data_IF_768993096720
#
_entry.id   IF_768993096720
#
_cell.length_a   1.000
_cell.length_b   1.000
_cell.length_c   1.000
_cell.angle_alpha   90.00
_cell.angle_beta   90.00
_cell.angle_gamma   90.00
#
_symmetry.space_group_name_H-M   'P 1'
#
loop_
_entity.id
_entity.type
_entity.pdbx_description
1 polymer ?
#
# COMPACT_ATOMS: atom_id res chain seq x y z
N UNK A 1 -4.33 -13.13 22.00
CA UNK A 1 -4.08 -11.33 21.99
C UNK A 1 -4.52 -11.44 20.42
N UNK A 2 -4.44 -12.56 19.09
CA UNK A 2 -4.78 -12.24 18.01
C UNK A 2 -6.49 -12.62 17.88
N UNK A 3 -7.06 -13.67 18.49
CA UNK A 3 -8.45 -14.16 18.74
C UNK A 3 -9.54 -12.43 19.41
N UNK A 4 -8.98 -11.57 19.60
CA UNK A 4 -9.14 -10.43 19.78
C UNK A 4 -10.03 -9.48 18.64
N UNK A 5 -9.41 -9.28 18.07
CA UNK A 5 -9.31 -9.08 16.59
C UNK A 5 -10.50 -9.61 15.86
N UNK A 6 -11.53 -8.21 15.40
CA UNK A 6 -13.04 -8.34 15.28
C UNK A 6 -12.80 -8.75 13.53
N UNK A 7 -14.03 -8.83 12.90
CA UNK A 7 -13.60 -8.64 11.35
C UNK A 7 -13.76 -7.10 10.90
N UNK A 8 -13.97 -5.79 11.21
CA UNK A 8 -13.53 -4.56 10.87
C UNK A 8 -11.93 -4.48 11.27
N UNK A 9 -11.33 -5.01 12.19
CA UNK A 9 -9.86 -4.95 12.31
C UNK A 9 -9.10 -5.87 11.08
N UNK A 10 -9.56 -6.84 10.98
CA UNK A 10 -9.14 -7.42 9.77
C UNK A 10 -9.06 -7.16 8.61
N UNK A 11 -10.11 -6.62 8.35
CA UNK A 11 -10.08 -5.61 7.14
C UNK A 11 -9.64 -4.60 7.10
N UNK A 12 -9.45 -3.63 8.18
CA UNK A 12 -8.50 -2.81 8.53
C UNK A 12 -6.74 -3.05 8.58
N UNK A 13 -6.29 -4.45 9.02
CA UNK A 13 -5.00 -4.76 8.50
C UNK A 13 -5.30 -5.22 7.55
N UNK A 14 -5.67 -6.00 6.15
CA UNK A 14 -5.79 -6.02 4.93
C UNK A 14 -5.50 -4.73 4.08
N UNK A 15 -6.54 -3.50 4.25
CA UNK A 15 -6.43 -3.07 3.45
C UNK A 15 -4.99 -2.26 3.78
N UNK A 16 -4.76 -1.91 5.18
CA UNK A 16 -3.54 -1.00 5.35
C UNK A 16 -1.89 -1.80 4.91
N UNK A 17 -2.04 -3.62 4.78
CA UNK A 17 -0.83 -4.11 4.22
C UNK A 17 -1.01 -4.05 2.73
N UNK A 18 -1.69 -4.25 1.86
CA UNK A 18 -1.85 -3.80 0.66
C UNK A 18 -1.30 -2.58 0.08
N UNK A 19 -1.89 -1.88 0.89
CA UNK A 19 -1.42 -0.26 0.74
C UNK A 19 -0.07 -0.28 0.77
N UNK A 20 0.40 -0.42 1.84
CA UNK A 20 2.21 -0.65 2.54
C UNK A 20 2.68 -1.44 1.53
N UNK A 21 2.29 -2.83 1.10
CA UNK A 21 3.21 -3.35 -0.14
C UNK A 21 3.16 -2.40 -1.52
N UNK A 22 2.17 -2.06 -1.47
CA UNK A 22 1.71 -1.31 -2.59
C UNK A 22 3.80 -0.29 -3.53
N UNK A 23 4.08 -1.18 -4.90
CA UNK A 23 5.90 0.03 -5.16
C UNK A 23 6.90 -0.71 -4.35
N UNK A 24 6.77 -2.42 -3.55
CA UNK A 24 7.62 -2.28 -2.79
C UNK A 24 7.89 -4.22 -3.05
N UNK A 25 9.26 -4.68 -2.84
CA UNK A 25 9.13 -5.87 -3.43
C UNK A 25 8.72 -6.92 -1.80
N UNK A 26 8.02 -6.40 -1.37
CA UNK A 26 7.32 -7.90 -0.08
C UNK A 26 5.74 -7.76 -0.54
N UNK A 27 4.86 -9.09 -0.09
CA UNK A 27 3.78 -9.02 -0.65
C UNK A 27 3.04 -8.70 1.20
N UNK A 28 2.13 -8.43 0.78
CA UNK A 28 0.85 -7.79 1.57
C UNK A 28 0.79 -8.68 2.71
N UNK A 29 0.64 -10.22 2.35
CA UNK A 29 0.84 -11.63 3.52
C UNK A 29 1.53 -11.41 4.28
N UNK A 30 3.19 -11.34 3.61
CA UNK A 30 4.44 -11.85 3.94
C UNK A 30 4.40 -10.28 5.35
N UNK A 31 4.10 -9.02 5.07
CA UNK A 31 4.09 -7.54 6.11
C UNK A 31 3.20 -7.76 7.38
N UNK A 32 2.06 -8.73 7.02
CA UNK A 32 1.25 -8.51 8.09
C UNK A 32 1.55 -10.56 8.94
N UNK A 33 1.85 -11.47 8.23
CA UNK A 33 2.81 -12.21 8.88
C UNK A 33 3.84 -11.96 9.90
N UNK A 34 4.82 -10.66 9.23
CA UNK A 34 5.83 -10.97 9.50
C UNK A 34 5.39 -10.10 11.38
N UNK A 35 4.30 -9.04 11.08
CA UNK A 35 4.04 -8.14 12.41
C UNK A 35 3.40 -9.05 13.20
N UNK A 36 2.85 -9.75 12.71
CA UNK A 36 2.57 -10.77 13.93
C UNK A 36 3.56 -12.18 14.70
N UNK A 37 4.70 -12.29 13.84
CA UNK A 37 5.43 -13.19 14.06
C UNK A 37 6.12 -12.29 15.36
N UNK A 38 6.81 -11.21 15.03
CA UNK A 38 7.68 -9.87 15.50
C UNK A 38 6.97 -9.44 16.95
N UNK A 39 5.46 -9.51 16.85
CA UNK A 39 4.31 -9.22 18.08
C UNK A 39 4.28 -10.25 19.03
N UNK A 40 4.25 -11.79 18.39
CA UNK A 40 4.24 -12.92 19.46
C UNK A 40 5.61 -13.32 19.97
N UNK A 41 6.63 -13.00 19.32
CA UNK A 41 8.03 -13.48 19.52
C UNK A 41 8.94 -12.30 20.22
N UNK A 42 8.18 -11.04 20.91
CA UNK A 42 8.39 -10.36 21.64
C UNK A 42 9.29 -9.26 21.25
N UNK A 43 9.89 -8.98 19.84
CA UNK A 43 10.91 -8.83 19.51
C UNK A 43 9.96 -6.93 19.31
N UNK A 44 8.95 -7.07 18.92
CA UNK A 44 7.66 -5.89 19.37
C UNK A 44 7.09 -6.05 20.37
N UNK A 45 7.09 -5.23 21.38
CA UNK A 45 6.14 -5.36 22.66
C UNK A 45 5.25 -4.05 22.54
N UNK A 46 4.18 -4.60 22.72
CA UNK A 46 2.74 -4.10 22.47
C UNK A 46 2.46 -3.45 24.33
N UNK A 47 1.86 -2.14 24.66
CA UNK A 47 1.94 -1.79 26.06
C UNK A 47 0.10 -2.22 25.69
N UNK A 48 -0.46 -2.82 26.89
CA UNK A 48 -2.03 -2.93 27.26
C UNK A 48 -2.50 -2.27 26.49
N UNK A 49 -2.35 -0.74 26.93
CA UNK A 49 -3.41 0.64 26.65
C UNK A 49 -2.95 0.94 24.90
N UNK A 50 -2.52 0.57 24.61
CA UNK A 50 -2.41 0.73 22.57
C UNK A 50 -3.16 -0.40 21.99
N UNK A 51 -4.27 0.43 21.01
CA UNK A 51 -4.63 -0.20 20.06
C UNK A 51 -4.04 -1.39 18.98
N UNK A 52 -4.19 -2.86 19.29
CA UNK A 52 -3.41 -3.39 18.91
C UNK A 52 -3.46 -3.45 16.92
N UNK A 53 -4.49 -3.22 16.26
CA UNK A 53 -4.09 -2.61 14.80
C UNK A 53 -3.36 -1.88 14.45
N UNK A 54 -3.75 -0.42 15.09
CA UNK A 54 -2.64 0.37 15.06
C UNK A 54 -1.11 -0.08 15.26
N UNK A 55 -0.66 -0.44 16.23
CA UNK A 55 0.30 -1.38 16.93
C UNK A 55 0.93 -2.17 15.52
N UNK A 56 0.09 -3.29 15.30
CA UNK A 56 0.64 -4.45 13.98
C UNK A 56 0.46 -3.36 12.53
N UNK A 57 0.28 -2.29 12.30
CA UNK A 57 -0.09 -1.35 11.43
C UNK A 57 1.39 -0.65 11.61
N UNK A 58 2.00 -0.15 12.69
CA UNK A 58 3.25 0.42 13.17
C UNK A 58 4.15 -0.45 12.80
N UNK A 59 4.49 -1.75 13.22
CA UNK A 59 5.35 -3.05 12.65
C UNK A 59 5.67 -2.75 11.11
N UNK A 60 4.30 -2.89 10.36
CA UNK A 60 4.46 -3.48 9.24
C UNK A 60 4.95 -1.83 8.09
N UNK A 61 4.71 -0.52 8.94
CA UNK A 61 5.23 0.45 8.55
C UNK A 61 6.76 0.23 8.53
N UNK A 62 7.34 0.25 9.77
CA UNK A 62 9.07 0.12 10.13
C UNK A 62 9.42 -0.96 8.90
N UNK A 63 9.09 -2.31 8.89
CA UNK A 63 9.43 -3.05 7.86
C UNK A 63 9.58 -2.70 6.25
N UNK A 64 8.05 -1.69 6.04
CA UNK A 64 8.36 -1.16 4.35
C UNK A 64 9.53 0.02 4.40
N UNK A 65 9.89 0.62 5.34
CA UNK A 65 11.03 1.60 5.94
C UNK A 65 12.16 1.18 5.63
N UNK A 66 12.32 -0.31 5.65
CA UNK A 66 13.30 -1.11 6.09
C UNK A 66 13.45 -1.49 4.82
N UNK A 67 12.53 -1.84 4.01
CA UNK A 67 12.70 -2.17 2.55
C UNK A 67 13.02 -1.01 1.73
N UNK A 68 13.23 -0.37 2.09
CA UNK A 68 13.22 1.23 1.18
C UNK A 68 14.26 1.42 1.16
N UNK A 69 14.81 1.44 2.32
CA UNK A 69 16.36 1.70 2.67
C UNK A 69 17.23 0.63 1.56
N UNK A 70 16.79 -0.94 1.96
CA UNK A 70 17.70 -1.46 1.29
C UNK A 70 17.90 -1.52 -0.05
N UNK A 71 16.85 -1.25 -0.79
CA UNK A 71 16.73 -0.79 -2.22
C UNK A 71 17.39 0.36 -2.24
N UNK A 72 17.30 1.40 -1.62
CA UNK A 72 18.51 2.39 -1.83
C UNK A 72 19.64 2.13 -1.90
N UNK A 73 19.93 1.38 -0.88
CA UNK A 73 21.67 0.56 -0.67
C UNK A 73 21.72 -0.26 -1.64
N UNK A 74 21.03 -0.64 -2.83
CA UNK A 74 21.29 -2.00 -3.76
C UNK A 74 21.04 -3.18 -3.14
N UNK A 75 20.92 -4.24 -4.22
CA UNK A 75 20.15 -5.63 -3.81
C UNK A 75 20.98 -6.29 -2.52
N UNK A 76 20.58 -6.77 -1.52
CA UNK A 76 20.88 -7.21 -0.44
C UNK A 76 21.29 -8.77 -1.21
N UNK A 77 22.66 -9.58 -1.53
CA UNK A 77 22.61 -10.69 -2.10
C UNK A 77 22.38 -11.76 -0.77
N UNK A 78 20.87 -12.21 -1.27
CA UNK A 78 19.73 -13.23 -0.74
C UNK A 78 20.84 -14.88 -0.70
N UNK A 79 21.65 -15.46 -0.46
CA UNK A 79 22.00 -16.74 -1.30
C UNK A 79 20.70 -17.80 -0.85
N UNK A 80 19.98 -17.60 -2.37
CA UNK A 80 19.31 -18.55 -2.56
C UNK A 80 19.38 -19.72 -3.46
N UNK A 81 18.40 -20.73 -3.25
CA UNK A 81 18.84 -22.54 -3.54
C UNK A 81 18.01 -22.22 -5.04
N UNK A 82 18.78 -22.65 -6.24
CA UNK A 82 18.50 -22.42 -7.79
C UNK A 82 17.40 -23.29 -8.08
N UNK A 83 16.95 -24.55 -7.41
CA UNK A 83 15.91 -25.24 -7.91
C UNK A 83 14.86 -24.39 -7.07
N UNK A 84 14.27 -23.95 -6.46
CA UNK A 84 13.06 -23.90 -6.05
C UNK A 84 12.32 -22.51 -6.75
N UNK A 85 13.20 -21.78 -7.54
CA UNK A 85 12.50 -20.75 -8.25
C UNK A 85 10.91 -21.21 -9.39
N UNK A 86 9.98 -21.45 -8.64
CA UNK A 86 8.49 -21.53 -9.45
C UNK A 86 8.58 -20.01 -9.86
N UNK A 87 8.57 -19.68 -11.24
CA UNK A 87 8.79 -18.40 -11.46
C UNK A 87 7.49 -17.19 -11.21
N UNK A 88 8.44 -16.50 -10.35
CA UNK A 88 7.22 -14.98 -9.83
C UNK A 88 7.21 -14.46 -10.64
N UNK A 89 7.67 -14.75 -11.79
CA UNK A 89 7.33 -14.01 -12.70
C UNK A 89 5.55 -14.13 -13.72
N UNK A 90 4.95 -13.27 -13.39
CA UNK A 90 3.36 -13.56 -13.77
C UNK A 90 3.16 -14.43 -15.38
N UNK A 91 2.46 -15.47 -15.37
CA UNK A 91 2.35 -16.11 -16.56
C UNK A 91 1.84 -14.90 -17.71
N UNK A 92 2.40 -15.34 -19.24
CA UNK A 92 1.62 -14.41 -20.58
C UNK A 92 0.45 -13.76 -20.37
N UNK A 93 -0.77 -14.83 -19.91
CA UNK A 93 -1.93 -14.80 -19.71
C UNK A 93 -2.57 -13.96 -18.61
N UNK A 94 -1.57 -13.96 -17.91
CA UNK A 94 -1.80 -13.07 -16.58
C UNK A 94 -1.21 -11.91 -16.61
N UNK A 95 -0.27 -11.17 -17.34
CA UNK A 95 0.30 -10.10 -18.00
C UNK A 95 -0.68 -9.58 -18.90
N UNK A 96 -1.32 -10.46 -19.86
CA UNK A 96 -2.32 -9.73 -21.25
C UNK A 96 -3.40 -9.41 -20.58
N UNK A 97 -3.89 -9.80 -19.28
CA UNK A 97 -5.25 -9.55 -18.35
C UNK A 97 -4.58 -8.69 -17.59
N UNK A 98 -3.57 -8.36 -17.10
CA UNK A 98 -3.53 -7.06 -15.90
C UNK A 98 -2.98 -6.22 -16.29
N UNK A 99 -2.59 -5.78 -17.67
CA UNK A 99 -1.81 -4.82 -18.76
C UNK A 99 -3.48 -4.58 -19.39
N UNK A 100 -4.92 -4.66 -19.67
CA UNK A 100 -5.58 -4.66 -20.19
C UNK A 100 -6.45 -3.67 -19.18
N UNK A 101 -6.62 -4.67 -18.00
CA UNK A 101 -7.64 -4.54 -16.86
C UNK A 101 -6.87 -3.00 -16.30
N UNK A 102 -5.44 -3.16 -15.55
CA UNK A 102 -5.19 -1.52 -15.14
C UNK A 102 -4.86 -0.68 -16.21
N UNK A 103 -4.53 -0.75 -17.48
CA UNK A 103 -4.90 0.71 -18.56
C UNK A 103 -6.58 0.94 -18.06
N UNK A 104 -7.47 0.10 -18.08
CA UNK A 104 -8.40 0.39 -18.63
C UNK A 104 -8.94 1.46 -17.23
N UNK A 105 -8.26 0.61 -15.89
CA UNK A 105 -8.58 1.08 -14.20
C UNK A 105 -7.87 2.57 -14.53
N UNK A 106 -6.85 2.50 -15.26
CA UNK A 106 -6.23 3.95 -14.76
C UNK A 106 -6.70 5.05 -15.75
N UNK A 107 -7.01 4.84 -16.71
CA UNK A 107 -7.97 5.78 -17.70
C UNK A 107 -9.13 6.24 -17.20
N UNK A 108 -9.95 5.14 -16.78
CA UNK A 108 -11.38 5.28 -16.04
C UNK A 108 -10.93 6.50 -14.74
N UNK A 109 -10.09 6.04 -13.82
CA UNK A 109 -9.55 6.70 -12.94
C UNK A 109 -9.18 8.43 -13.44
N UNK A 110 -8.40 8.77 -14.56
CA UNK A 110 -8.14 10.00 -14.90
C UNK A 110 -9.18 11.07 -15.56
N UNK A 111 -10.28 10.07 -16.47
CA UNK A 111 -11.38 10.54 -16.32
C UNK A 111 -12.23 11.06 -15.62
N UNK A 112 -12.20 10.03 -14.36
CA UNK A 112 -13.05 10.60 -13.51
C UNK A 112 -12.51 12.18 -12.61
N UNK A 113 -11.29 11.72 -12.63
CA UNK A 113 -10.29 12.87 -12.01
C UNK A 113 -10.44 14.17 -12.39
N UNK A 114 -10.61 13.80 -13.87
CA UNK A 114 -10.69 14.95 -14.83
C UNK A 114 -9.79 15.74 -15.03
N UNK A 115 -9.07 17.24 -15.66
CA UNK A 115 -8.61 18.13 -16.18
C UNK A 115 -7.96 19.12 -14.81
N UNK A 116 -8.40 18.68 -13.36
CA UNK A 116 -8.08 19.11 -11.90
C UNK A 116 -6.82 18.71 -11.86
N UNK A 117 -5.77 20.25 -12.09
CA UNK A 117 -4.73 19.88 -12.38
C UNK A 117 -3.70 19.57 -10.82
N UNK A 118 -4.63 20.14 -9.71
CA UNK A 118 -4.77 19.14 -8.23
C UNK A 118 -4.86 18.15 -7.89
N UNK A 119 -5.74 17.89 -8.45
CA UNK A 119 -5.79 16.30 -8.50
C UNK A 119 -4.93 14.87 -9.01
N UNK A 120 -4.38 15.90 -10.15
CA UNK A 120 -4.06 14.76 -10.31
C UNK A 120 -2.18 14.77 -10.32
N UNK A 121 -1.99 16.09 -9.72
CA UNK A 121 -0.85 16.02 -9.14
C UNK A 121 -0.35 15.72 -7.71
N UNK A 122 -1.79 15.45 -7.10
CA UNK A 122 -1.83 14.42 -6.23
C UNK A 122 -1.96 13.07 -6.40
N UNK A 123 -2.40 12.44 -7.53
CA UNK A 123 -2.29 11.39 -7.68
C UNK A 123 -1.11 10.39 -8.48
N UNK A 124 -0.08 11.99 -9.44
CA UNK A 124 1.24 11.42 -9.67
C UNK A 124 2.13 11.36 -8.20
N UNK A 125 2.08 12.45 -7.24
CA UNK A 125 3.03 12.32 -6.26
C UNK A 125 3.03 10.75 -5.37
N UNK A 126 1.07 10.52 -5.03
CA UNK A 126 0.56 9.46 -4.56
C UNK A 126 1.49 8.43 -5.72
N UNK A 127 1.52 8.06 -6.68
CA UNK A 127 2.30 6.90 -7.36
C UNK A 127 3.90 6.79 -7.63
N UNK A 128 4.42 8.53 -7.37
CA UNK A 128 5.83 8.28 -6.97
C UNK A 128 6.34 8.30 -5.59
N UNK A 129 5.15 7.21 -4.86
CA UNK A 129 5.63 7.05 -3.65
C UNK A 129 5.70 8.19 -2.45
N UNK A 130 5.65 9.58 -2.52
CA UNK A 130 5.80 10.91 -1.53
C UNK A 130 4.40 10.55 -0.44
N UNK A 131 4.92 10.47 0.65
CA UNK A 131 4.07 10.69 1.69
C UNK A 131 4.02 11.81 2.68
N UNK A 132 2.99 12.25 3.37
CA UNK A 132 3.24 12.70 5.06
C UNK A 132 3.79 14.23 4.44
N UNK A 133 5.04 14.93 5.08
CA UNK A 133 5.79 15.79 5.08
C UNK A 133 6.00 16.05 2.98
N UNK A 134 6.30 14.83 2.50
CA UNK A 134 7.10 15.36 1.51
C UNK A 134 6.05 15.78 0.32
N UNK A 135 4.86 14.79 0.50
CA UNK A 135 3.45 15.11 -0.44
C UNK A 135 3.05 16.18 0.01
N UNK A 136 2.91 17.57 1.28
CA UNK A 136 3.02 18.79 1.55
C UNK A 136 3.77 19.49 0.59
N UNK A 137 4.98 18.85 0.74
CA UNK A 137 5.64 19.99 -0.45
C UNK A 137 5.78 20.10 -1.76
N UNK A 138 5.82 18.72 -2.62
CA UNK A 138 5.53 18.25 -3.55
C UNK A 138 4.34 19.13 -4.05
N UNK A 139 3.07 19.19 -3.16
CA UNK A 139 1.56 19.85 -3.78
C UNK A 139 1.95 21.38 -3.46
N UNK A 140 2.77 21.66 -2.47
CA UNK A 140 2.49 23.17 -1.95
C UNK A 140 1.44 23.47 -1.23
N UNK A 141 1.27 22.63 -0.30
CA UNK A 141 -0.32 22.67 0.52
C UNK A 141 -0.02 22.44 1.83
N UNK A 142 -1.04 23.16 2.58
CA UNK A 142 -0.39 22.80 4.17
C UNK A 142 -1.42 21.46 4.49
N UNK A 143 -1.61 21.14 5.29
CA UNK A 143 -2.26 19.88 6.04
C UNK A 143 -3.86 19.91 6.24
N UNK A 144 -4.56 21.00 6.10
CA UNK A 144 -5.50 21.38 6.19
C UNK A 144 -5.97 21.10 4.23
N UNK A 145 -5.39 21.62 3.62
CA UNK A 145 -5.23 21.40 1.91
C UNK A 145 -5.04 20.09 1.48
N UNK A 146 -4.09 19.35 2.30
CA UNK A 146 -4.15 18.08 1.27
C UNK A 146 -5.29 17.07 2.16
N UNK A 147 -5.52 17.57 3.35
CA UNK A 147 -6.52 17.17 3.66
C UNK A 147 -7.73 16.99 2.68
N UNK A 148 -8.30 18.25 2.13
CA UNK A 148 -9.30 18.80 1.86
C UNK A 148 -9.23 17.58 0.24
N UNK A 149 -7.95 17.94 -0.44
CA UNK A 149 -7.36 17.04 -1.65
C UNK A 149 -8.03 15.89 -1.55
N UNK A 150 -7.36 15.30 -0.65
CA UNK A 150 -7.64 13.32 -0.16
C UNK A 150 -9.10 13.22 -0.26
N UNK A 151 -9.97 14.10 0.14
CA UNK A 151 -11.20 13.80 0.50
C UNK A 151 -11.66 14.28 -0.92
N UNK A 152 -11.75 15.63 -1.30
CA UNK A 152 -12.02 15.18 -2.89
C UNK A 152 -11.55 14.11 -4.13
N UNK A 153 -10.92 13.47 -3.91
CA UNK A 153 -9.89 12.71 -4.98
C UNK A 153 -10.60 11.00 -4.28
N UNK A 154 -10.78 10.89 -2.88
CA UNK A 154 -11.19 9.52 -2.48
C UNK A 154 -13.53 9.97 -3.04
N UNK A 155 -13.87 10.91 -2.92
CA UNK A 155 -14.70 10.68 -3.87
C UNK A 155 -14.80 10.80 -4.80
N UNK A 156 -14.34 11.34 -5.80
CA UNK A 156 -14.19 11.23 -6.96
C UNK A 156 -14.05 9.54 -7.62
N UNK A 157 -12.43 9.05 -6.58
CA UNK A 157 -12.55 7.56 -6.88
C UNK A 157 -13.69 6.67 -7.18
N UNK A 158 -14.20 7.13 -5.77
CA UNK A 158 -15.53 5.96 -5.22
C UNK A 158 -16.34 6.21 -6.30
N UNK A 159 -17.13 7.07 -7.18
CA UNK A 159 -17.83 7.28 -8.44
C UNK A 159 -17.14 6.28 -9.42
N UNK A 160 -15.80 6.67 -9.41
CA UNK A 160 -15.15 5.49 -10.96
C UNK A 160 -15.28 4.17 -10.35
N UNK A 161 -15.16 3.81 -9.23
CA UNK A 161 -15.47 2.74 -8.59
C UNK A 161 -16.80 1.26 -8.33
N UNK A 162 -17.92 2.60 -8.77
CA UNK A 162 -19.14 1.85 -9.32
C UNK A 162 -19.57 0.80 -10.16
N UNK A 163 -18.52 0.78 -11.31
CA UNK A 163 -18.39 0.14 -12.38
C UNK A 163 -17.61 -1.02 -11.96
N UNK A 164 -17.35 -1.12 -10.81
CA UNK A 164 -16.26 -2.14 -10.73
C UNK A 164 -16.95 -3.75 -10.48
N UNK A 165 -17.75 -3.85 -11.33
CA UNK A 165 -18.28 -5.43 -11.29
C UNK A 165 -17.46 -6.44 -11.97
N UNK A 166 -16.77 -7.04 -11.22
CA UNK A 166 -15.88 -8.15 -11.68
C UNK A 166 -16.69 -9.19 -12.32
N UNK A 167 -16.11 -9.75 -13.40
CA UNK A 167 -16.77 -10.85 -14.32
C UNK A 167 -15.98 -12.01 -13.34
#
# INVERSE_FOLDING_TARGET
MLDALTEPDWRRLLRSSHYLAQGHRILAADLRQEAFVRSLDGRRRCRRSYDIVNFLIGIMRSLTSQEREADRDGPREVGIDMLSMASAAPSPEQVGHDALHYRRTIAAVFETIGSDPKLVALLNAVLDGAKGTDLRTRLKVDAKGLASLRKQLKRKLAGAAVNRSVP
#
